data_IF_907741233367
#
_entry.id   IF_907741233367
#
_cell.length_a   1.000
_cell.length_b   1.000
_cell.length_c   1.000
_cell.angle_alpha   90.00
_cell.angle_beta   90.00
_cell.angle_gamma   90.00
#
_symmetry.space_group_name_H-M   'P 1'
#
loop_
_entity.id
_entity.type
_entity.pdbx_description
1 polymer ?
#
# COMPACT_ATOMS: atom_id res chain seq x y z
N UNK A 1 2.33 5.66 -3.73
CA UNK A 1 3.63 4.50 -4.14
C UNK A 1 5.02 5.64 -3.43
N UNK A 2 5.79 4.71 -2.93
CA UNK A 2 6.96 4.98 -3.02
C UNK A 2 7.95 3.91 -2.66
N UNK A 3 9.36 4.04 -3.39
CA UNK A 3 10.34 3.02 -2.91
C UNK A 3 10.43 2.93 -1.53
N UNK A 4 10.30 2.30 -0.78
CA UNK A 4 11.27 1.94 0.55
C UNK A 4 12.16 0.78 0.51
N UNK A 5 12.87 1.51 2.02
CA UNK A 5 13.91 0.56 2.08
C UNK A 5 13.77 -0.16 3.05
N UNK A 6 12.72 -1.18 3.15
CA UNK A 6 12.90 -2.26 4.67
C UNK A 6 14.30 -2.73 4.99
N UNK A 7 13.86 -2.20 6.03
CA UNK A 7 15.11 -2.65 6.81
C UNK A 7 15.83 -4.20 6.70
N UNK A 8 14.37 -5.55 6.46
CA UNK A 8 14.70 -6.61 5.99
C UNK A 8 14.72 -7.34 4.79
N UNK A 9 13.60 -6.47 4.25
CA UNK A 9 12.99 -7.12 3.04
C UNK A 9 13.49 -6.67 1.99
N UNK A 10 14.86 -5.47 1.84
CA UNK A 10 15.29 -4.84 0.40
C UNK A 10 14.08 -3.51 -0.18
N UNK A 11 14.76 -3.14 -1.23
CA UNK A 11 13.99 -1.90 -1.41
C UNK A 11 12.94 -2.31 -2.68
N UNK A 12 11.67 -2.23 -2.09
CA UNK A 12 10.12 -2.07 -2.39
C UNK A 12 9.33 -0.83 -2.66
N UNK A 13 8.09 -1.21 -3.89
CA UNK A 13 7.03 -0.28 -3.68
C UNK A 13 6.10 -0.44 -2.48
N UNK A 14 5.71 0.66 -2.14
CA UNK A 14 4.55 0.55 -0.78
C UNK A 14 3.87 1.92 -1.10
N UNK A 15 2.42 1.43 -0.95
CA UNK A 15 1.59 2.36 -0.80
C UNK A 15 1.52 3.39 0.46
N UNK A 16 1.98 4.22 0.85
CA UNK A 16 1.30 4.99 1.94
C UNK A 16 -0.56 5.43 2.03
N UNK A 17 -0.79 4.77 3.06
CA UNK A 17 -1.90 4.90 3.56
C UNK A 17 -2.27 5.46 4.47
N UNK A 18 -1.96 6.13 5.24
CA UNK A 18 -1.64 7.45 6.37
C UNK A 18 -2.32 8.60 5.66
N UNK A 19 -3.42 9.37 6.11
CA UNK A 19 -4.05 10.26 5.88
C UNK A 19 -2.27 11.57 5.64
N UNK A 20 -2.95 12.30 4.33
CA UNK A 20 -1.89 13.75 4.22
C UNK A 20 -1.56 14.49 5.73
N UNK A 21 -2.90 14.64 6.60
CA UNK A 21 -2.45 15.66 7.73
C UNK A 21 -1.44 14.90 8.84
N UNK A 22 -1.55 13.73 9.14
CA UNK A 22 -0.36 13.08 9.95
C UNK A 22 0.70 13.02 9.22
N UNK A 23 1.29 13.16 8.29
CA UNK A 23 2.33 12.77 7.48
C UNK A 23 3.78 13.50 8.84
N UNK A 24 3.54 15.25 8.44
CA UNK A 24 4.06 15.92 8.84
C UNK A 24 4.43 15.25 10.54
N UNK A 25 3.66 15.26 10.82
CA UNK A 25 3.84 14.85 12.82
C UNK A 25 4.09 12.96 13.36
N UNK A 26 4.05 12.05 12.35
CA UNK A 26 4.08 10.97 12.59
C UNK A 26 5.58 10.33 12.57
N UNK A 27 6.20 9.75 13.25
CA UNK A 27 7.57 9.12 12.31
C UNK A 27 6.78 7.40 11.93
N UNK A 28 5.99 6.87 11.90
CA UNK A 28 5.54 5.89 11.75
C UNK A 28 3.64 6.27 10.91
N UNK A 29 4.03 5.08 9.84
CA UNK A 29 2.72 5.50 9.30
C UNK A 29 2.43 4.47 8.69
N UNK A 30 0.99 4.33 8.03
CA UNK A 30 0.36 2.83 7.43
C UNK A 30 1.26 2.96 6.18
N UNK A 31 1.71 1.70 5.76
CA UNK A 31 2.30 1.23 4.60
C UNK A 31 1.58 -0.04 3.94
N UNK A 32 1.32 -0.29 2.77
CA UNK A 32 0.70 -1.52 2.13
C UNK A 32 2.09 -1.97 0.75
N UNK A 33 2.74 -3.07 1.23
CA UNK A 33 3.99 -3.38 -0.05
C UNK A 33 3.00 -3.83 -1.36
N UNK A 34 3.70 -3.77 -2.09
CA UNK A 34 3.61 -4.39 -3.24
C UNK A 34 4.22 -5.81 -3.93
N UNK A 35 3.57 -6.83 -4.51
CA UNK A 35 4.38 -7.72 -5.00
C UNK A 35 3.79 -8.10 -6.69
N UNK A 36 5.47 -8.75 -7.06
CA UNK A 36 4.97 -9.06 -8.11
C UNK A 36 4.28 -10.46 -8.48
N UNK A 37 4.07 -11.20 -7.53
CA UNK A 37 3.70 -12.70 -7.30
C UNK A 37 1.32 -12.11 -6.98
N UNK A 38 0.45 -12.46 -8.27
CA UNK A 38 -0.42 -11.44 -7.77
C UNK A 38 -1.47 -12.91 -7.98
N UNK A 39 -2.34 -12.88 -7.04
CA UNK A 39 -2.80 -14.32 -6.45
C UNK A 39 -4.58 -13.53 -6.86
N UNK A 40 -4.96 -12.69 -7.07
CA UNK A 40 -6.49 -12.51 -7.30
C UNK A 40 -7.34 -12.66 -6.32
N UNK A 41 -6.99 -12.37 -5.44
CA UNK A 41 -7.64 -12.74 -4.07
C UNK A 41 -8.83 -11.10 -4.07
N UNK A 42 -9.45 -11.45 -3.15
CA UNK A 42 -10.04 -9.91 -2.67
C UNK A 42 -9.61 -8.97 -1.73
N UNK A 43 -8.51 -9.19 -1.12
CA UNK A 43 -7.52 -8.41 -0.07
C UNK A 43 -6.04 -7.79 -1.05
N UNK A 44 -6.03 -7.93 -2.38
CA UNK A 44 -5.51 -7.51 -3.33
C UNK A 44 -5.92 -6.47 -4.15
N UNK A 45 -5.03 -5.72 -4.74
CA UNK A 45 -5.26 -4.88 -5.77
C UNK A 45 -4.46 -4.68 -6.92
N UNK A 46 -4.77 -5.13 -7.98
CA UNK A 46 -3.43 -5.17 -9.32
C UNK A 46 -3.58 -3.81 -9.92
N UNK A 47 -2.47 -3.45 -10.06
CA UNK A 47 -1.44 -2.08 -10.42
C UNK A 47 -1.01 -2.67 -11.44
N UNK A 48 -0.44 -1.65 -12.61
CA UNK A 48 0.38 -1.84 -14.24
C UNK A 48 0.59 -0.79 -14.41
N UNK A 49 1.85 -0.78 -15.32
CA UNK A 49 2.19 1.07 -15.85
C UNK A 49 1.14 1.67 -16.22
N UNK A 50 -0.25 1.59 -16.52
CA UNK A 50 -1.20 2.77 -16.46
C UNK A 50 -1.08 3.55 -15.26
N UNK A 51 -1.40 2.55 -14.19
CA UNK A 51 -1.38 3.27 -13.07
C UNK A 51 0.26 4.28 -12.75
N UNK A 52 0.85 4.05 -13.24
CA UNK A 52 2.60 5.26 -12.97
C UNK A 52 3.27 3.89 -12.36
N UNK A 53 3.17 2.66 -12.34
CA UNK A 53 4.15 1.60 -11.27
C UNK A 53 5.05 0.99 -13.26
N UNK A 54 6.21 1.13 -12.57
CA UNK A 54 7.39 0.20 -13.26
C UNK A 54 7.03 -1.23 -14.19
N UNK A 55 6.28 -2.09 -12.84
CA UNK A 55 5.83 -3.28 -13.43
C UNK A 55 4.70 -3.59 -12.94
N UNK A 56 3.79 -4.81 -13.60
CA UNK A 56 2.75 -5.08 -12.93
C UNK A 56 3.02 -5.45 -11.70
N UNK A 57 2.10 -5.41 -10.71
CA UNK A 57 2.33 -5.74 -9.36
C UNK A 57 0.82 -5.90 -8.66
N UNK A 58 0.80 -6.18 -7.93
CA UNK A 58 -0.49 -6.18 -6.54
C UNK A 58 -0.30 -5.74 -5.22
N UNK A 59 -0.90 -4.56 -5.22
CA UNK A 59 -1.10 -4.14 -3.15
C UNK A 59 -1.62 -5.40 -2.45
N UNK A 60 -0.87 -5.58 -1.21
CA UNK A 60 -1.00 -6.77 -0.78
C UNK A 60 -1.98 -6.15 0.87
N UNK A 61 -2.68 -5.98 0.97
CA UNK A 61 -3.56 -5.34 1.96
C UNK A 61 -3.33 -6.41 3.04
N UNK A 62 -3.58 -7.48 3.01
CA UNK A 62 -2.97 -8.20 4.07
C UNK A 62 -1.88 -8.39 4.81
N UNK A 63 -0.62 -7.41 4.46
CA UNK A 63 0.21 -6.99 4.68
C UNK A 63 0.41 -5.44 4.99
N UNK A 64 -0.57 -4.87 5.32
CA UNK A 64 -0.55 -3.75 5.49
C UNK A 64 0.10 -3.62 6.99
N UNK A 65 1.15 -2.97 7.25
CA UNK A 65 2.18 -2.58 8.75
C UNK A 65 2.80 -0.57 8.68
N UNK A 66 2.69 -0.74 9.87
CA UNK A 66 3.93 0.49 10.32
C UNK A 66 5.05 0.44 9.41
N UNK A 67 5.48 1.52 8.44
CA UNK A 67 6.79 2.30 7.64
C UNK A 67 7.27 3.16 8.79
N UNK A 68 8.69 3.09 8.11
CA UNK A 68 9.18 4.23 8.44
C UNK A 68 9.44 5.73 7.10
N UNK A 69 8.45 6.79 7.78
CA UNK A 69 8.69 7.88 6.78
C UNK A 69 9.84 8.07 6.17
N UNK A 70 11.09 8.00 7.15
CA UNK A 70 12.51 8.18 7.12
C UNK A 70 13.38 6.88 5.71
N UNK A 71 12.13 6.13 5.69
CA UNK A 71 12.85 5.00 4.24
C UNK A 71 11.83 5.15 3.29
N UNK A 72 10.96 6.01 2.72
CA UNK A 72 10.45 6.05 1.83
C UNK A 72 11.46 7.13 0.93
N UNK A 73 12.10 6.31 -0.29
CA UNK A 73 13.02 7.09 -0.64
C UNK A 73 13.39 7.71 -1.55
N UNK A 74 12.21 7.75 -2.60
CA UNK A 74 11.54 7.81 -3.75
C UNK A 74 10.06 7.80 -3.96
N UNK A 75 9.31 9.04 -4.83
CA UNK A 75 8.17 8.82 -5.36
C UNK A 75 8.41 7.75 -6.80
N UNK A 76 7.49 7.13 -6.72
CA UNK A 76 7.05 6.46 -7.82
C UNK A 76 6.02 7.06 -8.39
N UNK A 77 4.68 7.15 -8.16
CA UNK A 77 3.28 7.71 -8.43
C UNK A 77 2.08 8.28 -7.36
N UNK A 78 1.31 8.63 -7.96
CA UNK A 78 0.04 8.75 -7.06
C UNK A 78 -1.01 8.32 -7.86
N UNK A 79 -1.40 7.32 -6.92
CA UNK A 79 -2.87 6.40 -7.29
C UNK A 79 -3.76 7.74 -7.67
N UNK A 80 -4.88 7.14 -8.54
CA UNK A 80 -6.03 7.42 -9.00
C UNK A 80 -7.05 7.44 -7.59
N UNK A 81 -7.89 8.34 -8.00
CA UNK A 81 -9.01 7.88 -7.09
C UNK A 81 -9.85 6.55 -7.11
N UNK A 82 -10.12 6.10 -8.35
CA UNK A 82 -10.65 5.27 -8.37
C UNK A 82 -9.60 3.96 -8.26
N UNK A 83 -8.27 3.60 -8.32
CA UNK A 83 -7.89 2.63 -7.25
C UNK A 83 -7.88 2.92 -6.24
N UNK A 84 -7.65 4.08 -5.77
CA UNK A 84 -8.40 4.41 -4.25
C UNK A 84 -8.80 3.96 -3.41
N UNK A 85 -10.16 3.30 -4.49
CA UNK A 85 -11.58 3.03 -3.81
C UNK A 85 -11.19 1.98 -4.17
N UNK A 86 -10.73 0.95 -4.65
CA UNK A 86 -10.33 -0.22 -4.71
C UNK A 86 -9.34 -0.90 -3.58
N UNK A 87 -8.38 0.10 -2.80
CA UNK A 87 -7.68 -0.09 -2.04
C UNK A 87 -8.61 -0.16 -0.88
N UNK A 88 -9.57 0.81 -0.90
CA UNK A 88 -10.30 0.70 0.47
C UNK A 88 -11.22 -0.69 0.66
N UNK A 89 -12.00 -0.80 -0.36
CA UNK A 89 -12.93 -2.50 -0.53
C UNK A 89 -11.79 -3.45 -0.55
N UNK A 90 -10.92 -3.44 -0.71
CA UNK A 90 -9.62 -4.84 -0.35
C UNK A 90 -8.89 -4.33 1.47
N UNK A 91 -8.88 -3.56 1.55
CA UNK A 91 -9.00 -2.62 2.93
C UNK A 91 -10.02 -3.56 3.74
N UNK A 92 -10.73 -2.89 3.74
CA UNK A 92 -12.00 -3.60 4.32
C UNK A 92 -12.25 -5.15 4.05
N UNK A 93 -11.85 -5.78 3.07
CA UNK A 93 -11.77 -6.86 3.36
C UNK A 93 -10.99 -8.12 4.45
N UNK A 94 -9.44 -7.27 4.45
CA UNK A 94 -8.45 -7.65 4.95
C UNK A 94 -8.85 -7.40 6.69
N UNK A 95 -9.50 -6.34 6.80
CA UNK A 95 -9.36 -6.01 8.42
C UNK A 95 -10.76 -6.23 8.95
N UNK A 96 -11.89 -7.11 8.03
CA UNK A 96 -13.44 -7.52 8.32
C UNK A 96 -14.09 -6.13 9.35
N UNK A 97 -13.57 -5.09 8.33
CA UNK A 97 -14.28 -3.78 8.31
C UNK A 97 -15.52 -4.04 8.55
N UNK A 98 -16.58 -3.15 9.44
CA UNK A 98 -18.21 -3.32 9.42
C UNK A 98 -18.84 -4.21 9.97
N UNK A 99 -17.54 -5.72 9.86
CA UNK A 99 -18.27 -7.26 10.23
C UNK A 99 -18.36 -7.26 11.71
N UNK A 100 -19.15 -8.08 12.47
CA UNK A 100 -19.19 -8.10 14.29
C UNK A 100 -17.79 -8.35 14.60
N UNK A 101 -17.20 -8.22 16.07
CA UNK A 101 -16.04 -8.47 16.67
C UNK A 101 -16.03 -9.75 16.57
N UNK A 102 -14.78 -9.74 16.59
CA UNK A 102 -14.50 -11.85 16.97
C UNK A 102 -13.72 -11.70 17.88
#
# INVERSE_FOLDING_TARGET
>A
MWWYDHPVGGRRPYLVLTRDEALPVLNRILGVPATRTVRDIPTEVPLDQTDGMPLACALTLDNLEPIQIALCTEKITRLSPERMAMVCTALAAATACGAPAQ
#
